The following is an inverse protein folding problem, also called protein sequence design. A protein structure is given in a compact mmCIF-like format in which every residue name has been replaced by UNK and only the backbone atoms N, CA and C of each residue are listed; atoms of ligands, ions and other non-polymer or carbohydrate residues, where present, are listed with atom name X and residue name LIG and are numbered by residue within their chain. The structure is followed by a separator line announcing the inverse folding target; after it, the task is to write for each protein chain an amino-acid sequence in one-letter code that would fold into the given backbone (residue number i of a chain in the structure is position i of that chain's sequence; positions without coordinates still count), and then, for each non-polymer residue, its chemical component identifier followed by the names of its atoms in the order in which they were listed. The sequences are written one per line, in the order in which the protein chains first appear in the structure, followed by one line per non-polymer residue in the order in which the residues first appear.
data_IF_662102880250
#
_entry.id   IF_662102880250
#
_cell.length_a   1.000
_cell.length_b   1.000
_cell.length_c   1.000
_cell.angle_alpha   90.00
_cell.angle_beta   90.00
_cell.angle_gamma   90.00
#
_symmetry.space_group_name_H-M   'P 1'
#
loop_
_entity.id
_entity.type
_entity.pdbx_description
1 polymer ?
#
# COMPACT_ATOMS: atom_id res chain seq x y z
N UNK A 1 -2.30 28.77 13.25
CA UNK A 1 -2.51 27.69 12.06
C UNK A 1 -1.03 26.95 11.30
N UNK A 2 -1.61 26.09 12.52
CA UNK A 2 -0.65 25.05 12.33
C UNK A 2 -0.66 23.87 12.86
N UNK A 3 -1.19 23.12 12.55
CA UNK A 3 -1.71 21.39 13.15
C UNK A 3 -2.70 20.40 11.95
N UNK A 4 -1.73 19.51 11.16
CA UNK A 4 -2.68 18.35 10.92
C UNK A 4 -1.76 17.45 10.22
N UNK A 5 -0.08 17.29 10.52
CA UNK A 5 0.61 16.32 10.28
C UNK A 5 0.66 15.07 11.75
N UNK A 6 -0.14 15.15 12.22
CA UNK A 6 -0.16 13.69 13.19
C UNK A 6 -0.77 12.72 12.26
N UNK A 7 0.21 11.37 12.23
CA UNK A 7 -0.55 10.16 11.33
C UNK A 7 -1.60 9.49 12.65
N UNK A 8 -2.57 10.04 12.51
CA UNK A 8 -3.95 9.66 13.32
C UNK A 8 -4.05 7.84 12.81
N UNK A 9 -3.74 7.35 13.14
CA UNK A 9 -3.51 5.38 13.31
C UNK A 9 -5.01 5.39 13.71
N UNK A 10 -6.33 5.70 12.98
CA UNK A 10 -7.18 5.38 13.66
C UNK A 10 -7.55 3.95 13.80
N UNK A 11 -7.77 3.16 14.56
CA UNK A 11 -7.59 1.59 15.17
C UNK A 11 -9.19 0.95 13.88
N UNK A 12 -9.86 1.71 13.99
CA UNK A 12 -11.77 1.22 13.94
C UNK A 12 -11.98 0.47 12.60
N UNK A 13 -11.37 1.15 11.83
CA UNK A 13 -11.62 0.26 10.29
C UNK A 13 -11.06 -0.44 9.54
N UNK A 14 -10.55 -1.55 8.95
CA UNK A 14 -9.43 -2.43 8.00
C UNK A 14 -9.65 -1.88 6.80
N UNK A 15 -10.14 -0.94 6.41
CA UNK A 15 -10.09 0.11 5.16
C UNK A 15 -8.73 0.68 5.04
N UNK A 16 -7.70 0.22 4.38
CA UNK A 16 -6.18 1.01 4.89
C UNK A 16 -6.29 2.08 4.05
N UNK A 17 -6.93 3.19 4.59
CA UNK A 17 -7.27 4.47 3.63
C UNK A 17 -5.49 5.22 3.84
N UNK A 18 -5.18 5.25 5.00
CA UNK A 18 -3.94 6.18 4.91
C UNK A 18 -2.79 5.49 4.15
N UNK A 19 -2.69 4.13 4.26
CA UNK A 19 -1.44 3.53 3.75
C UNK A 19 -1.73 3.86 2.42
N UNK A 20 -2.72 3.28 1.54
CA UNK A 20 -3.66 3.16 0.42
C UNK A 20 -2.89 4.85 0.08
N UNK A 21 -3.78 5.53 0.77
CA UNK A 21 -3.67 6.82 -0.25
C UNK A 21 -2.35 7.45 -0.18
N UNK A 22 -1.06 7.06 0.81
CA UNK A 22 0.48 7.57 0.78
C UNK A 22 0.96 6.60 -0.41
N UNK A 23 0.75 5.60 -0.46
CA UNK A 23 0.90 4.78 -2.13
C UNK A 23 0.21 5.05 -3.54
N UNK A 24 -0.81 5.55 -3.26
CA UNK A 24 -0.98 6.34 -4.56
C UNK A 24 -0.20 7.45 -4.67
N UNK A 25 -0.23 8.43 -3.41
CA UNK A 25 0.24 9.93 -3.84
C UNK A 25 1.83 9.20 -4.15
N UNK A 26 2.71 8.18 -3.37
CA UNK A 26 3.82 8.27 -4.16
C UNK A 26 4.10 7.66 -5.14
N UNK A 27 3.42 6.54 -5.77
CA UNK A 27 3.26 6.37 -7.50
C UNK A 27 3.05 7.56 -7.83
N UNK A 28 1.84 7.93 -7.65
CA UNK A 28 1.59 9.25 -8.85
C UNK A 28 2.86 10.17 -9.01
N UNK A 29 4.06 10.65 -8.30
CA UNK A 29 5.16 11.18 -8.39
C UNK A 29 5.87 10.71 -8.85
N UNK A 30 6.33 9.37 -8.18
CA UNK A 30 7.49 8.95 -8.71
C UNK A 30 7.27 7.41 -9.71
N UNK A 31 6.92 8.22 -11.25
CA UNK A 31 6.16 7.31 -12.18
C UNK A 31 7.52 7.55 -12.90
N UNK A 32 8.66 8.83 -12.96
CA UNK A 32 9.61 9.01 -13.92
C UNK A 32 10.78 7.89 -13.94
N UNK A 33 11.30 7.36 -14.88
CA UNK A 33 12.61 6.73 -14.74
C UNK A 33 12.22 5.15 -14.78
N UNK A 34 13.34 4.36 -13.65
CA UNK A 34 13.79 3.27 -13.83
C UNK A 34 12.80 2.67 -12.53
N UNK A 35 11.51 2.85 -12.04
CA UNK A 35 10.81 3.02 -10.68
C UNK A 35 10.52 1.69 -10.45
N UNK A 36 10.41 0.77 -11.82
CA UNK A 36 9.87 -0.41 -11.74
C UNK A 36 9.97 -1.70 -10.20
N UNK A 37 11.10 -1.66 -10.37
CA UNK A 37 11.79 -2.62 -9.65
C UNK A 37 11.56 -1.93 -8.18
N UNK A 38 12.06 -0.73 -7.90
CA UNK A 38 11.33 -0.06 -6.31
C UNK A 38 9.43 -0.52 -6.61
N UNK A 39 8.68 0.01 -7.30
CA UNK A 39 7.35 -0.38 -7.40
C UNK A 39 7.02 -2.39 -6.61
N UNK A 40 8.13 -3.36 -7.25
CA UNK A 40 7.99 -4.72 -6.96
C UNK A 40 8.10 -5.19 -5.35
N UNK A 41 9.91 -4.46 -5.26
CA UNK A 41 9.86 -4.19 -3.74
C UNK A 41 8.85 -3.80 -2.88
N UNK A 42 8.34 -2.50 -3.22
CA UNK A 42 7.27 -1.61 -1.68
C UNK A 42 5.88 -2.75 -1.93
N UNK A 43 5.42 -3.51 -3.24
CA UNK A 43 4.31 -4.08 -3.18
C UNK A 43 4.37 -5.15 -1.99
N UNK A 44 5.21 -5.80 -2.33
CA UNK A 44 5.99 -7.43 -1.74
C UNK A 44 5.80 -6.97 -0.38
N UNK A 45 7.02 -5.88 -0.02
CA UNK A 45 7.24 -5.30 1.04
C UNK A 45 5.89 -4.78 2.22
N UNK A 46 4.85 -3.67 1.01
CA UNK A 46 3.63 -3.81 1.83
C UNK A 46 2.83 -4.94 2.60
N UNK A 47 2.14 -5.78 1.25
CA UNK A 47 1.95 -6.82 1.50
C UNK A 47 2.16 -7.80 2.69
N UNK A 48 3.46 -7.82 2.85
CA UNK A 48 4.07 -8.71 4.24
C UNK A 48 4.04 -8.01 5.43
N UNK A 49 3.91 -7.00 5.49
CA UNK A 49 3.93 -6.00 6.67
C UNK A 49 2.79 -5.60 6.88
N UNK A 50 1.86 -5.91 6.26
CA UNK A 50 0.23 -5.57 6.50
C UNK A 50 -0.45 -6.95 7.09
N UNK A 51 -0.13 -8.06 6.50
CA UNK A 51 0.26 -9.35 6.82
C UNK A 51 0.28 -9.79 8.22
N UNK A 52 2.08 -9.70 8.26
CA UNK A 52 2.37 -9.23 10.06
C UNK A 52 2.04 -8.87 11.14
N UNK A 53 1.23 -7.53 10.78
CA UNK A 53 0.88 -6.74 11.18
C UNK A 53 -0.94 -7.53 11.73
N UNK A 54 -1.74 -7.53 10.90
CA UNK A 54 -2.55 -8.06 11.21
C UNK A 54 -2.86 -9.13 11.90
N UNK A 55 -1.86 -10.22 11.94
CA UNK A 55 -1.20 -11.52 12.68
C UNK A 55 -1.37 -11.24 14.13
N UNK A 56 -0.77 -10.10 14.23
CA UNK A 56 0.42 -9.59 15.55
C UNK A 56 -1.25 -9.01 16.56
N UNK A 57 -1.94 -8.29 15.65
CA UNK A 57 -3.58 -7.93 15.94
C UNK A 57 -4.04 -8.68 16.71
N UNK A 58 -4.31 -9.62 15.66
CA UNK A 58 -4.96 -10.70 16.03
C UNK A 58 -4.61 -11.73 16.88
N UNK A 59 -3.45 -11.67 17.82
CA UNK A 59 -2.75 -12.38 18.60
C UNK A 59 -2.21 -14.02 17.95
N UNK A 60 -2.16 -13.28 16.82
CA UNK A 60 -1.71 -15.28 16.17
C UNK A 60 -0.20 -15.02 15.91
N UNK A 61 0.14 -16.39 15.38
CA UNK A 61 2.29 -15.98 15.26
C UNK A 61 1.84 -16.78 13.92
N UNK A 62 2.90 -16.27 13.43
CA UNK A 62 3.81 -16.57 12.43
C UNK A 62 3.25 -15.54 11.01
N UNK A 63 3.64 -15.92 9.65
CA UNK A 63 3.45 -15.20 8.40
C UNK A 63 2.18 -14.43 7.59
N UNK A 64 0.98 -14.92 8.26
CA UNK A 64 -0.10 -14.59 8.33
C UNK A 64 -0.72 -14.80 6.23
N UNK A 65 0.05 -15.55 5.68
CA UNK A 65 -0.01 -15.93 4.25
C UNK A 65 -1.33 -16.94 3.89
N UNK A 66 -1.70 -17.56 5.35
CA UNK A 66 -3.36 -18.45 4.78
C UNK A 66 -4.15 -17.67 5.36
N UNK A 67 -4.04 -17.14 6.52
CA UNK A 67 -5.39 -16.19 7.30
C UNK A 67 -5.61 -15.15 6.56
N UNK A 68 -4.27 -14.61 5.58
CA UNK A 68 -5.08 -13.20 5.10
C UNK A 68 -4.22 -13.57 3.60
N UNK A 69 -5.05 -14.08 2.69
CA UNK A 69 -4.69 -13.81 1.18
C UNK A 69 -4.46 -12.74 0.77
N UNK A 70 -3.68 -13.17 -0.50
CA UNK A 70 -3.06 -11.87 -1.43
C UNK A 70 -4.66 -10.62 -1.84
N UNK A 71 -5.90 -11.20 -2.32
CA UNK A 71 -7.00 -11.09 -2.74
C UNK A 71 -7.73 -10.17 -1.54
N UNK A 72 -7.51 -10.58 -0.14
CA UNK A 72 -8.21 -9.80 1.14
C UNK A 72 -7.31 -8.69 1.18
N UNK A 73 -6.36 -8.72 0.72
CA UNK A 73 -5.39 -7.29 1.56
C UNK A 73 -6.16 -6.24 0.49
N UNK A 74 -6.32 -6.54 -0.95
CA UNK A 74 -6.95 -5.50 -2.24
C UNK A 74 -8.52 -5.51 -2.23
N UNK A 75 -9.05 -6.54 -1.85
CA UNK A 75 -10.52 -6.39 -2.18
C UNK A 75 -11.14 -6.44 -0.96
N UNK A 76 -10.67 -6.89 -0.05
CA UNK A 76 -11.64 -7.00 1.24
C UNK A 76 -11.21 -5.37 2.22
N UNK A 77 -9.76 -5.47 2.25
CA UNK A 77 -9.64 -3.87 3.04
C UNK A 77 -8.53 -2.91 2.33
N UNK A 78 -9.18 -3.24 0.57
CA UNK A 78 -8.87 -1.46 -0.38
C UNK A 78 -7.62 -1.33 -0.40
N UNK A 79 -6.44 -2.33 0.05
CA UNK A 79 -5.29 -1.73 0.04
C UNK A 79 -4.67 -1.62 -1.84
N UNK A 80 -4.47 -0.46 -1.73
CA UNK A 80 -4.12 0.21 -2.79
C UNK A 80 -3.01 -1.03 -4.11
N UNK A 81 -3.58 -1.26 -5.39
CA UNK A 81 -2.68 -2.03 -6.08
C UNK A 81 -1.76 -0.87 -6.64
N UNK A 82 -0.63 -1.27 -5.97
CA UNK A 82 0.65 -0.58 -6.97
C UNK A 82 1.16 -1.01 -8.61
N UNK A 83 0.96 -0.32 -9.28
CA UNK A 83 1.09 -0.67 -11.02
C UNK A 83 2.20 -1.41 -11.11
N UNK A 84 1.95 -2.85 -11.91
CA UNK A 84 3.43 -3.79 -12.22
C UNK A 84 3.72 -3.37 -13.61
N UNK A 85 2.86 -1.78 -14.53
CA UNK A 85 3.77 -1.63 -15.33
C UNK A 85 3.32 -0.08 -15.31
N UNK A 86 4.13 0.66 -16.08
CA UNK A 86 4.21 1.72 -16.48
C UNK A 86 2.79 2.71 -16.97
N UNK A 87 2.28 3.23 -16.20
CA UNK A 87 1.02 3.87 -17.25
C UNK A 87 1.59 4.83 -18.41
N UNK A 88 1.05 4.58 -19.34
CA UNK A 88 2.01 5.13 -20.30
C UNK A 88 1.11 6.98 -20.36
N UNK A 89 1.92 7.77 -19.72
CA UNK A 89 1.58 9.00 -19.73
C UNK A 89 1.95 10.20 -21.58
N UNK A 90 0.79 9.56 -22.22
CA UNK A 90 1.19 10.65 -23.34
C UNK A 90 1.38 11.72 -23.02
N UNK A 91 2.86 12.03 -23.73
CA UNK A 91 3.74 12.75 -23.19
C UNK A 91 3.34 14.04 -23.58
N UNK A 92 2.72 14.95 -22.50
CA UNK A 92 2.55 16.23 -22.99
C UNK A 92 3.81 17.12 -23.27
N UNK A 93 3.67 17.15 -24.45
CA UNK A 93 4.78 18.45 -25.22
C UNK A 93 4.19 18.32 -26.50
N UNK A 94 3.19 19.05 -26.72
CA UNK A 94 3.04 19.43 -28.04
C UNK A 94 3.22 21.10 -27.86
#
# INVERSE_FOLDING_TARGET
MHERTTPQWYPDTPENSVISRLLRGWCGYFDQGAVMKTYDFIRQYVDWRLRHWLMRRAGGRGRGFEQYPQDYLHDTLKLFRIPSRRTDRSSAKV
#
